data_IF_616813824062
#
_entry.id   IF_616813824062
#
_cell.length_a   1.000
_cell.length_b   1.000
_cell.length_c   1.000
_cell.angle_alpha   90.00
_cell.angle_beta   90.00
_cell.angle_gamma   90.00
#
_symmetry.space_group_name_H-M   'P 1'
#
loop_
_entity.id
_entity.type
_entity.pdbx_description
1 polymer ?
#
# COMPACT_ATOMS: atom_id res chain seq x y z
N UNK A 1 14.06 1.36 -12.38
CA UNK A 1 13.97 1.28 -11.06
C UNK A 1 13.32 2.60 -10.49
N UNK A 2 12.46 2.78 -9.93
CA UNK A 2 11.82 3.67 -9.12
C UNK A 2 12.40 4.78 -8.15
N UNK A 3 13.57 3.87 -7.31
CA UNK A 3 14.13 4.35 -6.72
C UNK A 3 15.45 4.82 -7.21
N UNK A 4 16.20 4.34 -8.45
CA UNK A 4 17.01 5.15 -8.97
C UNK A 4 16.81 6.28 -9.55
N UNK A 5 15.70 6.24 -10.37
CA UNK A 5 15.08 7.47 -10.87
C UNK A 5 14.91 8.80 -9.52
N UNK A 6 14.19 8.02 -8.58
CA UNK A 6 13.82 9.29 -7.50
C UNK A 6 15.50 9.97 -7.14
N UNK A 7 16.41 8.67 -6.88
CA UNK A 7 17.94 9.18 -6.87
C UNK A 7 18.69 10.66 -7.79
N UNK A 8 18.45 9.88 -8.86
CA UNK A 8 19.17 10.04 -9.97
C UNK A 8 18.26 12.29 -10.60
N UNK A 9 17.02 11.96 -10.08
CA UNK A 9 16.29 13.32 -9.92
C UNK A 9 16.78 14.24 -9.22
N UNK A 10 17.81 13.88 -7.75
CA UNK A 10 17.89 14.44 -7.09
C UNK A 10 17.07 15.38 -5.88
N UNK A 11 15.41 14.35 -6.09
CA UNK A 11 14.46 14.72 -5.20
C UNK A 11 14.48 13.87 -4.19
N UNK A 12 14.90 13.10 -4.19
CA UNK A 12 14.78 12.62 -3.03
C UNK A 12 14.52 12.99 -1.45
N UNK A 13 15.89 13.74 -1.40
CA UNK A 13 15.68 14.88 -0.41
C UNK A 13 14.54 15.44 -0.08
N UNK A 14 13.86 16.11 -0.98
CA UNK A 14 12.90 16.46 -0.82
C UNK A 14 11.44 15.51 -0.31
N UNK A 15 11.49 14.27 -1.10
CA UNK A 15 10.49 13.45 -0.62
C UNK A 15 10.95 13.11 1.04
N UNK A 16 12.05 12.57 1.37
CA UNK A 16 12.24 12.92 2.70
C UNK A 16 12.35 14.03 3.78
N UNK A 17 12.12 15.40 3.52
CA UNK A 17 11.69 16.38 4.02
C UNK A 17 9.47 16.05 4.02
N UNK A 18 9.81 15.85 3.01
CA UNK A 18 8.11 15.94 3.20
C UNK A 18 7.36 14.91 3.60
N UNK A 19 7.98 13.55 3.71
CA UNK A 19 7.91 12.43 5.02
C UNK A 19 8.15 12.70 6.50
N UNK A 20 8.79 13.71 6.59
CA UNK A 20 8.65 14.03 8.33
C UNK A 20 7.80 15.23 8.75
N UNK A 21 7.44 15.91 7.06
CA UNK A 21 6.74 17.29 7.73
C UNK A 21 5.57 17.83 7.57
N UNK A 22 5.03 16.46 6.16
CA UNK A 22 3.54 17.30 5.35
C UNK A 22 2.91 15.85 5.83
N UNK A 23 1.49 15.79 5.33
CA UNK A 23 0.85 15.00 5.19
C UNK A 23 1.12 14.03 3.76
N UNK A 24 1.74 12.63 3.51
CA UNK A 24 2.02 11.78 2.55
C UNK A 24 1.23 10.83 2.11
N UNK A 25 0.76 10.82 0.39
CA UNK A 25 0.24 9.45 0.80
C UNK A 25 1.28 8.59 -0.68
N UNK A 26 0.99 7.27 -0.41
CA UNK A 26 1.96 6.82 -1.08
C UNK A 26 0.96 5.66 -2.24
N UNK A 27 1.04 5.51 -3.36
CA UNK A 27 0.38 4.51 -3.67
C UNK A 27 0.97 3.95 -5.14
N UNK A 28 0.48 2.17 -4.48
CA UNK A 28 1.37 1.24 -5.14
C UNK A 28 2.57 1.53 -5.01
N UNK A 29 3.52 1.49 -6.11
CA UNK A 29 5.44 1.29 -6.24
C UNK A 29 5.40 2.65 -5.13
N UNK A 30 4.96 3.78 -4.84
CA UNK A 30 4.86 4.29 -3.90
C UNK A 30 4.77 4.10 -2.66
N UNK A 31 3.92 3.20 -2.00
CA UNK A 31 4.06 2.64 -0.89
C UNK A 31 4.90 1.62 -0.36
N UNK A 32 5.80 1.04 -1.26
CA UNK A 32 6.70 -0.26 -1.72
C UNK A 32 7.86 0.18 -1.41
N UNK A 33 8.08 1.93 -1.88
CA UNK A 33 8.93 2.57 -1.63
C UNK A 33 9.65 2.90 -0.06
N UNK A 34 8.68 3.44 0.62
CA UNK A 34 8.46 3.46 1.68
C UNK A 34 9.58 2.57 2.77
N UNK A 35 9.11 1.21 2.41
CA UNK A 35 9.88 0.24 3.02
C UNK A 35 11.57 0.10 3.16
N UNK A 36 11.99 -0.54 4.25
CA UNK A 36 13.40 -0.38 4.03
C UNK A 36 14.06 -1.36 2.72
N UNK A 37 13.36 -2.26 2.33
CA UNK A 37 14.29 -3.40 1.11
C UNK A 37 13.01 -4.10 0.82
N UNK A 38 13.19 -4.18 -1.03
CA UNK A 38 12.15 -4.75 -1.90
C UNK A 38 12.71 -5.91 -2.59
N UNK A 39 12.18 -7.53 -2.41
CA UNK A 39 12.54 -8.37 -3.18
C UNK A 39 12.47 -8.25 -4.73
N UNK A 40 11.76 -7.04 -5.22
CA UNK A 40 12.20 -6.75 -6.30
C UNK A 40 13.70 -5.92 -6.86
N UNK A 41 14.67 -6.75 -7.89
CA UNK A 41 15.69 -6.37 -7.92
C UNK A 41 16.66 -6.41 -7.28
N UNK A 42 16.31 -6.86 -5.99
CA UNK A 42 17.31 -7.00 -4.26
C UNK A 42 17.45 -5.04 -4.58
N UNK A 43 16.50 -4.40 -4.38
CA UNK A 43 16.29 -2.87 -3.82
C UNK A 43 16.48 -2.30 -3.01
N UNK A 44 16.93 -1.60 -2.02
CA UNK A 44 16.48 -0.85 -0.72
C UNK A 44 15.86 0.03 -0.98
N UNK A 45 14.96 0.41 -0.01
CA UNK A 45 13.68 1.35 0.06
C UNK A 45 14.11 2.82 0.62
N UNK A 46 13.40 3.57 1.14
CA UNK A 46 13.64 4.54 2.37
C UNK A 46 13.77 4.57 3.43
N UNK A 47 13.47 3.32 3.62
CA UNK A 47 13.50 2.91 5.35
C UNK A 47 12.82 3.65 6.24
N UNK A 48 11.52 4.09 5.69
CA UNK A 48 10.86 5.17 6.74
C UNK A 48 9.83 4.82 7.35
N UNK A 49 9.28 3.27 6.85
CA UNK A 49 8.59 2.37 7.77
C UNK A 49 9.15 0.74 7.61
N UNK A 50 9.54 0.35 8.91
CA UNK A 50 10.50 -0.52 8.75
C UNK A 50 9.26 -1.67 8.12
N UNK A 51 10.15 -2.52 7.52
CA UNK A 51 9.78 -3.97 7.01
C UNK A 51 10.24 -4.43 5.42
N UNK A 52 10.02 -5.27 4.86
CA UNK A 52 10.03 -5.58 3.27
C UNK A 52 8.85 -5.68 2.38
N UNK A 53 9.31 -5.47 0.98
CA UNK A 53 8.34 -5.71 -0.12
C UNK A 53 8.63 -6.90 -0.71
N UNK A 54 8.27 -8.15 -0.89
CA UNK A 54 7.94 -9.74 -0.61
C UNK A 54 6.62 -10.06 -2.18
N UNK A 55 7.23 -10.60 -2.77
CA UNK A 55 7.02 -11.34 -4.09
C UNK A 55 5.42 -12.03 -3.56
N UNK A 56 4.53 -12.09 -4.19
CA UNK A 56 3.29 -12.79 -4.27
C UNK A 56 3.85 -14.11 -5.20
N UNK A 57 3.83 -14.96 -3.75
CA UNK A 57 4.27 -16.71 -4.39
C UNK A 57 3.11 -17.31 -4.43
N UNK A 58 2.57 -16.84 -5.22
CA UNK A 58 1.11 -17.99 -5.97
C UNK A 58 1.49 -19.08 -7.19
N UNK A 59 2.67 -19.83 -7.10
CA UNK A 59 2.87 -20.34 -8.61
C UNK A 59 2.47 -21.35 -8.13
N UNK A 60 1.69 -22.11 -8.84
CA UNK A 60 0.88 -23.18 -9.12
C UNK A 60 0.05 -23.38 -8.18
N UNK A 61 -0.80 -22.73 -7.58
CA UNK A 61 -1.82 -22.74 -6.44
C UNK A 61 -3.23 -22.37 -7.04
N UNK A 62 -4.31 -22.90 -7.32
CA UNK A 62 -5.27 -22.79 -7.66
C UNK A 62 -6.42 -22.07 -6.53
N UNK A 63 -7.42 -21.02 -6.99
CA UNK A 63 -8.45 -20.37 -6.14
C UNK A 63 -9.58 -21.62 -6.39
N UNK A 64 -10.84 -21.18 -5.55
CA UNK A 64 -11.60 -21.95 -4.93
C UNK A 64 -12.71 -22.30 -6.09
N UNK A 65 -12.33 -21.65 -7.14
CA UNK A 65 -13.34 -21.69 -8.59
C UNK A 65 -12.86 -22.72 -9.36
N UNK A 66 -11.66 -23.19 -9.32
CA UNK A 66 -10.86 -24.02 -9.96
C UNK A 66 -10.12 -23.07 -10.67
N UNK A 67 -9.77 -22.08 -11.08
CA UNK A 67 -8.54 -21.06 -12.14
C UNK A 67 -7.54 -21.00 -11.18
N UNK A 68 -6.85 -20.87 -11.81
CA UNK A 68 -4.90 -20.17 -11.21
C UNK A 68 -4.98 -18.95 -10.71
N UNK A 69 -4.60 -18.90 -9.42
CA UNK A 69 -3.65 -17.60 -9.12
C UNK A 69 -2.85 -16.63 -10.15
N UNK A 70 -3.39 -15.62 -10.25
CA UNK A 70 -2.31 -14.90 -11.44
C UNK A 70 -1.22 -14.32 -10.82
N UNK A 71 0.12 -14.10 -11.22
CA UNK A 71 1.09 -12.60 -10.74
C UNK A 71 1.61 -12.22 -12.29
N UNK A 72 0.90 -11.04 -11.90
CA UNK A 72 0.83 -9.90 -11.02
C UNK A 72 -0.84 -10.24 -10.97
N UNK A 73 -1.14 -10.13 -9.67
CA UNK A 73 -2.62 -9.48 -9.46
C UNK A 73 -3.21 -8.59 -10.19
N UNK A 74 -4.19 -8.92 -11.00
CA UNK A 74 -4.46 -7.70 -11.51
C UNK A 74 -6.47 -7.64 -11.50
N UNK A 75 -6.90 -6.79 -10.82
CA UNK A 75 -8.27 -6.63 -10.81
C UNK A 75 -8.97 -6.25 -9.29
N UNK A 76 -10.17 -6.44 -9.43
CA UNK A 76 -10.84 -5.72 -7.90
C UNK A 76 -10.42 -6.65 -6.62
N UNK A 77 -10.11 -6.45 -5.46
CA UNK A 77 -10.42 -7.10 -4.55
C UNK A 77 -10.84 -6.62 -3.35
N UNK A 78 -11.03 -6.77 -2.14
CA UNK A 78 -12.08 -6.10 -1.16
C UNK A 78 -10.88 -5.61 0.13
N UNK A 79 -10.80 -4.58 0.38
CA UNK A 79 -9.64 -4.37 1.65
C UNK A 79 -10.58 -4.15 2.65
N UNK A 80 -9.99 -5.38 3.63
CA UNK A 80 -10.36 -5.02 5.46
C UNK A 80 -10.07 -3.81 6.02
N UNK A 81 -10.82 -2.55 6.23
CA UNK A 81 -9.95 -1.85 7.19
C UNK A 81 -8.96 -2.59 8.77
N UNK A 82 -7.80 -2.46 8.98
CA UNK A 82 -7.45 -3.10 9.96
C UNK A 82 -7.95 -2.37 11.45
N UNK A 83 -8.77 -3.60 12.43
CA UNK A 83 -8.91 -3.32 13.59
C UNK A 83 -8.01 -2.86 14.40
N UNK A 84 -6.78 -2.69 14.34
CA UNK A 84 -5.64 -2.54 15.18
C UNK A 84 -5.77 -1.21 15.96
N UNK A 85 -6.48 -0.20 14.92
CA UNK A 85 -6.67 0.93 15.27
C UNK A 85 -7.93 1.44 16.25
N UNK A 86 -8.03 1.33 16.98
CA UNK A 86 -9.04 1.20 17.70
C UNK A 86 -9.92 2.98 17.37
N UNK A 87 -9.43 3.19 16.79
CA UNK A 87 -10.00 4.58 15.97
C UNK A 87 -9.76 4.27 14.14
N UNK A 88 -10.42 4.08 13.46
CA UNK A 88 -10.42 3.58 12.46
C UNK A 88 -9.36 5.04 12.04
N UNK A 89 -8.54 5.03 10.98
CA UNK A 89 -7.90 6.18 10.16
C UNK A 89 -8.80 7.00 9.24
N UNK A 90 -8.33 8.24 9.32
CA UNK A 90 -9.29 9.53 9.12
C UNK A 90 -9.07 9.17 7.53
N UNK A 91 -8.06 8.59 6.81
CA UNK A 91 -8.60 8.49 5.68
C UNK A 91 -9.75 7.38 5.15
N UNK A 92 -10.00 6.54 6.22
CA UNK A 92 -11.28 5.60 5.94
C UNK A 92 -12.90 6.11 6.11
N UNK A 93 -12.76 7.27 6.78
CA UNK A 93 -13.56 8.42 6.62
C UNK A 93 -15.23 7.94 5.23
N UNK A 94 -16.16 7.22 5.60
CA UNK A 94 -17.12 7.32 4.79
C UNK A 94 -16.85 6.29 3.56
N UNK A 95 -15.59 5.52 4.02
CA UNK A 95 -15.41 4.18 3.25
C UNK A 95 -16.05 2.89 3.81
N UNK A 96 -16.36 1.87 3.24
CA UNK A 96 -17.49 0.80 3.39
C UNK A 96 -15.92 -0.30 4.03
N UNK A 97 -16.05 -1.04 5.46
CA UNK A 97 -15.25 -1.77 5.72
C UNK A 97 -15.54 -3.24 4.73
N UNK A 98 -14.34 -3.61 3.63
CA UNK A 98 -14.59 -4.52 2.93
C UNK A 98 -14.90 -4.29 1.87
N UNK A 99 -14.79 -2.67 1.65
CA UNK A 99 -14.81 -1.96 0.15
C UNK A 99 -14.26 -2.80 -1.15
N UNK A 100 -14.28 -2.49 -2.01
CA UNK A 100 -13.90 -3.08 -3.65
C UNK A 100 -12.56 -1.88 -3.98
N UNK A 101 -11.26 -2.02 -4.21
CA UNK A 101 -10.23 -1.48 -4.58
C UNK A 101 -9.85 -2.21 -6.11
N UNK A 102 -9.14 -1.74 -6.82
CA UNK A 102 -8.21 -1.75 -7.82
C UNK A 102 -6.68 -2.39 -7.54
N UNK A 103 -6.62 -3.36 -7.92
CA UNK A 103 -5.12 -3.66 -7.64
C UNK A 103 -4.28 -4.15 -9.17
N UNK A 104 -2.79 -3.61 -9.18
CA UNK A 104 -2.20 -4.37 -10.33
C UNK A 104 -0.50 -4.21 -9.50
N UNK A 105 -0.67 -5.90 -9.23
CA UNK A 105 0.87 -5.85 -8.61
C UNK A 105 1.31 -7.09 -8.16
N UNK A 106 3.16 -7.40 -8.46
CA UNK A 106 3.55 -8.45 -8.57
C UNK A 106 3.81 -9.23 -6.67
N UNK A 107 4.18 -7.60 -5.87
CA UNK A 107 5.11 -7.62 -5.09
C UNK A 107 3.95 -6.84 -4.20
N UNK A 108 3.80 -7.36 -2.21
CA UNK A 108 3.22 -6.71 -1.38
C UNK A 108 4.05 -6.27 -0.26
N UNK A 109 3.73 -4.96 0.18
CA UNK A 109 4.24 -4.86 1.88
C UNK A 109 3.93 -5.65 2.71
N UNK A 110 5.30 -5.89 3.70
CA UNK A 110 5.22 -6.54 4.42
C UNK A 110 5.92 -6.22 5.68
N UNK A 111 4.69 -5.45 6.15
CA UNK A 111 5.63 -4.34 7.42
C UNK A 111 6.29 -4.83 9.09
N UNK A 112 6.98 -4.68 9.28
CA UNK A 112 7.71 -5.48 10.59
C UNK A 112 6.67 -4.98 12.08
N UNK A 113 6.25 -4.04 12.27
CA UNK A 113 5.28 -3.14 12.80
C UNK A 113 3.68 -3.71 12.40
N UNK A 114 2.87 -4.71 12.81
CA UNK A 114 1.45 -5.26 12.01
C UNK A 114 0.69 -3.39 13.14
N UNK A 115 1.16 -2.96 13.27
CA UNK A 115 0.32 -1.64 13.87
C UNK A 115 0.42 -0.85 12.76
N UNK A 116 1.30 -0.58 11.67
CA UNK A 116 1.47 -0.37 10.85
C UNK A 116 0.60 -0.07 9.53
N UNK A 117 -0.23 -1.47 10.01
CA UNK A 117 -1.21 -2.16 8.56
C UNK A 117 -2.29 -1.60 9.03
N UNK A 118 -2.84 -0.50 8.17
CA UNK A 118 -3.84 0.45 7.80
C UNK A 118 -5.05 -0.56 7.06
N UNK A 119 -4.97 -1.33 6.17
CA UNK A 119 -5.70 -2.60 5.34
C UNK A 119 -4.98 -3.90 5.19
N UNK A 120 -6.08 -4.31 4.85
CA UNK A 120 -5.97 -6.08 4.61
C UNK A 120 -6.23 -6.30 3.36
N UNK A 121 -5.54 -6.98 2.86
CA UNK A 121 -6.55 -8.26 1.61
C UNK A 121 -6.09 -8.96 1.41
N UNK A 122 -7.04 -10.42 1.04
CA UNK A 122 -6.69 -11.70 0.93
C UNK A 122 -6.92 -11.92 -0.97
N UNK A 123 -5.44 -12.44 -1.11
CA UNK A 123 -5.28 -12.96 -2.60
C UNK A 123 -4.72 -14.47 -2.51
N UNK A 124 -5.02 -15.60 -2.22
CA UNK A 124 -4.04 -16.71 -1.85
C UNK A 124 -3.25 -16.26 -0.80
N UNK A 125 -3.04 -15.24 -0.15
CA UNK A 125 -2.26 -15.17 0.97
C UNK A 125 -3.16 -13.96 1.59
N UNK A 126 -2.81 -13.81 2.77
CA UNK A 126 -3.31 -12.36 3.45
C UNK A 126 -1.66 -11.90 3.50
N UNK A 127 -2.57 -10.31 3.05
CA UNK A 127 -1.22 -9.21 2.99
C UNK A 127 -1.70 -7.82 3.46
N UNK A 128 -0.41 -7.45 3.88
CA UNK A 128 -0.99 -5.55 3.88
C UNK A 128 -1.48 -4.69 2.93
N UNK A 129 -2.47 -4.54 2.56
CA UNK A 129 -2.73 -3.60 1.44
C UNK A 129 -3.04 -2.00 1.45
N UNK A 130 -2.88 -2.09 2.72
CA UNK A 130 -2.42 -0.21 2.91
C UNK A 130 -1.91 -0.05 4.66
N UNK A 131 -0.69 1.02 4.30
CA UNK A 131 0.06 1.34 5.49
C UNK A 131 -0.39 2.49 5.89
N UNK A 132 -0.24 2.66 7.10
CA UNK A 132 -0.51 4.34 8.63
C UNK A 132 0.61 4.46 9.19
N UNK A 133 1.20 5.42 9.02
CA UNK A 133 1.96 5.84 10.20
C UNK A 133 2.30 7.55 10.18
N UNK A 134 1.94 7.88 11.23
CA UNK A 134 2.19 9.51 11.74
C UNK A 134 1.33 10.28 10.62
N UNK A 135 2.50 11.04 9.70
CA UNK A 135 1.71 11.78 8.76
C UNK A 135 1.72 10.81 7.50
N UNK A 136 2.18 9.91 7.20
CA UNK A 136 1.78 8.54 6.29
C UNK A 136 0.42 7.68 5.88
N UNK A 137 -0.21 7.88 4.91
CA UNK A 137 -0.79 6.81 4.48
C UNK A 137 -0.31 6.46 3.00
N UNK A 138 -0.80 5.23 3.17
CA UNK A 138 -0.10 4.80 1.50
C UNK A 138 -1.31 3.10 1.13
N UNK A 139 -0.98 3.09 0.00
CA UNK A 139 -2.50 1.93 -0.55
C UNK A 139 -1.10 1.00 -1.37
N UNK A 140 -1.60 -0.05 -1.32
CA UNK A 140 -0.92 -1.26 -2.66
C UNK A 140 -1.92 -0.73 -4.05
N UNK A 141 -3.14 -0.47 -3.82
CA UNK A 141 -4.16 -0.62 -4.61
C UNK A 141 -4.29 0.97 -5.07
N UNK A 142 -5.16 0.92 -6.42
CA UNK A 142 -5.11 2.43 -6.84
C UNK A 142 -6.41 3.43 -6.53
N UNK A 143 -6.35 4.08 -5.65
CA UNK A 143 -7.58 4.73 -5.70
C UNK A 143 -8.21 5.86 -6.81
N UNK A 144 -7.07 6.00 -7.49
CA UNK A 144 -7.51 6.27 -8.75
C UNK A 144 -8.64 5.88 -10.01
N UNK A 145 -7.83 4.34 -9.41
CA UNK A 145 -8.72 3.62 -10.94
C UNK A 145 -10.11 2.64 -9.65
N UNK A 146 -10.35 3.12 -8.38
CA UNK A 146 -11.05 2.47 -7.32
C UNK A 146 -12.38 3.28 -7.53
N UNK A 147 -13.06 3.72 -8.47
CA UNK A 147 -14.44 4.09 -8.52
C UNK A 147 -14.70 5.67 -7.13
N UNK A 148 -16.00 5.36 -6.47
CA UNK A 148 -16.17 5.89 -5.73
C UNK A 148 -15.41 5.89 -4.45
N UNK A 149 -15.47 4.90 -4.04
CA UNK A 149 -14.69 4.63 -2.56
C UNK A 149 -12.71 5.03 -2.75
N UNK A 150 -12.49 5.07 -3.86
CA UNK A 150 -10.87 5.63 -4.13
C UNK A 150 -11.21 7.58 -3.73
N UNK A 151 -12.47 7.99 -4.37
CA UNK A 151 -12.46 8.90 -4.43
C UNK A 151 -12.28 9.53 -3.26
N UNK A 152 -12.92 9.05 -2.25
CA UNK A 152 -13.55 9.48 -1.09
C UNK A 152 -11.85 9.71 -0.41
N UNK A 153 -11.27 8.44 -0.34
CA UNK A 153 -9.58 8.43 -0.52
C UNK A 153 -9.02 9.54 -0.23
N UNK A 154 -9.12 10.32 -1.46
CA UNK A 154 -8.32 11.42 -2.01
C UNK A 154 -8.86 12.63 -1.69
N UNK A 155 -10.41 12.55 -1.44
CA UNK A 155 -11.03 13.66 -0.58
C UNK A 155 -10.55 13.65 0.90
N UNK A 156 -10.35 12.38 1.81
CA UNK A 156 -10.15 12.50 3.07
C UNK A 156 -8.55 13.02 3.41
N UNK A 157 -7.67 12.51 2.48
CA UNK A 157 -6.61 12.73 2.28
C UNK A 157 -6.08 14.56 2.32
N UNK A 158 -7.38 14.98 1.29
CA UNK A 158 -6.82 16.62 1.25
C UNK A 158 -6.76 17.38 2.23
N UNK A 159 -7.98 16.57 3.14
CA UNK A 159 -8.71 17.35 4.27
C UNK A 159 -8.09 17.04 5.97
N UNK A 160 -6.76 15.99 5.71
CA UNK A 160 -5.94 15.04 6.73
C UNK A 160 -5.72 16.31 7.33
N UNK A 161 -5.48 16.43 8.77
CA UNK A 161 -4.42 16.69 9.11
C UNK A 161 -3.85 16.14 10.44
N UNK A 162 -2.67 15.57 10.50
CA UNK A 162 -2.21 14.64 11.31
C UNK A 162 -1.80 14.67 12.53
#
# INVERSE_FOLDING_TARGET
DCMRELADSGLQGAVLDALRTKPVMGVCVGMQMLLDHSEEQDTPGLGVIHGRVRRCRLDGRTQTDGSRFKVPQIGWKRVQQAQAHANRHALWQGVPDDAWFYFVHSYYADPADERHSAGITEYGTRFTSALARDNIFATQFHPEKSAADGLKLYRNFLTWKP
#
